data_IF_827903631426
#
_entry.id   IF_827903631426
#
_cell.length_a   1.000
_cell.length_b   1.000
_cell.length_c   1.000
_cell.angle_alpha   90.00
_cell.angle_beta   90.00
_cell.angle_gamma   90.00
#
_symmetry.space_group_name_H-M   'P 1'
#
loop_
_entity.id
_entity.type
_entity.pdbx_description
1 polymer ?
#
# COMPACT_ATOMS: atom_id res chain seq x y z
N UNK A 1 10.10 -18.16 -24.26
CA UNK A 1 9.56 -18.79 -23.77
C UNK A 1 11.17 -18.81 -22.69
N UNK A 2 10.81 -17.61 -21.78
CA UNK A 2 11.97 -17.39 -20.49
C UNK A 2 11.54 -17.78 -18.90
N UNK A 3 12.08 -18.81 -18.88
CA UNK A 3 11.92 -19.38 -17.70
C UNK A 3 11.64 -18.08 -16.31
N UNK A 4 10.70 -18.36 -15.66
CA UNK A 4 10.50 -17.48 -14.11
C UNK A 4 11.42 -18.41 -13.47
N UNK A 5 12.28 -17.31 -12.78
CA UNK A 5 12.95 -18.16 -11.92
C UNK A 5 12.24 -17.64 -10.27
N UNK A 6 12.13 -18.30 -9.58
CA UNK A 6 11.48 -18.33 -8.36
C UNK A 6 12.48 -18.85 -7.34
N UNK A 7 13.57 -17.58 -6.35
CA UNK A 7 14.55 -17.61 -5.50
C UNK A 7 14.10 -17.82 -4.04
N UNK A 8 14.79 -18.67 -3.51
CA UNK A 8 15.16 -18.90 -1.97
C UNK A 8 16.22 -18.60 -1.79
N UNK A 9 17.16 -17.86 -1.35
CA UNK A 9 18.86 -17.71 -0.99
C UNK A 9 18.52 -17.87 0.33
N UNK A 10 19.54 -19.00 0.71
CA UNK A 10 20.32 -19.45 2.06
C UNK A 10 21.89 -18.17 1.32
N UNK A 11 22.00 -17.74 2.26
CA UNK A 11 23.34 -16.39 2.07
C UNK A 11 24.56 -16.92 2.74
N UNK A 12 25.53 -16.73 1.98
CA UNK A 12 27.07 -17.35 1.78
C UNK A 12 27.77 -15.95 1.54
N UNK A 13 28.39 -15.41 2.81
CA UNK A 13 29.03 -14.12 2.72
C UNK A 13 30.57 -13.91 1.67
N UNK A 14 30.08 -12.98 0.93
CA UNK A 14 31.70 -12.47 -0.14
C UNK A 14 31.77 -10.93 0.32
N UNK A 15 32.79 -10.28 1.43
CA UNK A 15 33.34 -9.36 1.80
C UNK A 15 34.32 -8.67 0.17
N UNK A 16 33.40 -7.25 -0.05
CA UNK A 16 34.79 -6.77 -0.23
C UNK A 16 34.08 -5.26 -0.88
N UNK A 17 34.97 -4.16 -0.95
CA UNK A 17 34.05 -2.70 -1.13
C UNK A 17 34.30 -1.91 -2.27
N UNK A 18 33.55 -0.85 -3.02
CA UNK A 18 34.18 0.07 -3.44
C UNK A 18 33.45 1.14 -3.73
N UNK A 19 33.76 2.07 -3.01
CA UNK A 19 32.95 3.48 -3.46
C UNK A 19 32.31 3.72 -4.51
N UNK A 20 31.18 4.72 -4.26
CA UNK A 20 30.60 5.86 -5.07
C UNK A 20 31.77 7.02 -5.16
N UNK A 21 32.26 7.46 -6.30
CA UNK A 21 33.08 8.70 -6.74
C UNK A 21 32.85 8.55 -7.96
N UNK A 22 32.29 9.00 -8.93
CA UNK A 22 32.74 8.86 -10.63
C UNK A 22 31.58 9.95 -11.62
N UNK A 23 30.77 10.34 -11.16
CA UNK A 23 29.50 11.08 -11.84
C UNK A 23 29.99 12.83 -11.68
N UNK A 24 29.86 13.16 -10.27
CA UNK A 24 30.46 14.68 -9.93
C UNK A 24 31.46 14.75 -10.25
N UNK A 25 32.69 13.93 -10.23
CA UNK A 25 33.91 14.46 -10.56
C UNK A 25 33.99 14.77 -12.15
N UNK A 26 33.27 14.50 -13.16
CA UNK A 26 33.04 14.49 -14.78
C UNK A 26 32.73 16.10 -14.97
N UNK A 27 31.50 16.20 -13.90
CA UNK A 27 31.09 17.77 -14.21
C UNK A 27 31.97 18.67 -13.50
N UNK A 28 33.04 18.40 -12.77
CA UNK A 28 33.44 19.61 -12.13
C UNK A 28 34.86 19.69 -12.94
N UNK A 29 35.58 18.65 -13.63
CA UNK A 29 36.44 18.59 -14.58
C UNK A 29 36.46 19.49 -16.08
N UNK A 30 35.04 19.65 -16.02
CA UNK A 30 34.80 20.51 -17.71
C UNK A 30 34.59 21.78 -17.55
N UNK A 31 33.77 22.03 -15.89
CA UNK A 31 34.22 23.53 -16.06
C UNK A 31 35.15 24.25 -15.41
N UNK A 32 36.25 23.36 -14.88
CA UNK A 32 37.01 24.21 -14.09
C UNK A 32 38.40 24.19 -15.26
N UNK A 33 38.47 23.19 -16.42
CA UNK A 33 39.66 23.38 -17.97
C UNK A 33 39.15 25.09 -18.12
N UNK A 34 38.03 25.21 -18.45
CA UNK A 34 37.82 26.39 -19.32
C UNK A 34 38.00 28.38 -18.61
N UNK A 35 38.60 27.78 -17.13
CA UNK A 35 38.81 29.24 -16.38
C UNK A 35 40.51 29.52 -15.73
N UNK A 36 40.99 28.67 -16.27
CA UNK A 36 42.43 28.66 -15.97
C UNK A 36 43.95 29.35 -16.81
N UNK A 37 43.21 29.62 -17.59
CA UNK A 37 44.26 30.87 -18.58
C UNK A 37 44.02 31.88 -19.39
N UNK A 38 44.14 33.20 -18.69
CA UNK A 38 43.66 34.50 -19.30
C UNK A 38 44.92 35.23 -19.89
N UNK A 39 44.95 35.21 -21.06
CA UNK A 39 45.86 35.46 -21.99
C UNK A 39 45.55 36.36 -22.99
N UNK A 40 44.94 37.91 -22.59
CA UNK A 40 44.57 39.38 -23.46
C UNK A 40 43.07 39.36 -22.87
N UNK A 41 42.50 40.03 -21.85
CA UNK A 41 41.89 41.19 -22.30
C UNK A 41 40.08 41.12 -22.74
N UNK A 42 39.74 40.16 -23.41
CA UNK A 42 38.41 39.84 -23.98
C UNK A 42 37.47 38.95 -23.90
N UNK A 43 36.78 38.89 -22.95
CA UNK A 43 35.33 37.49 -22.92
C UNK A 43 35.03 37.80 -24.34
N UNK A 44 35.39 36.34 -25.17
CA UNK A 44 34.41 35.98 -26.38
C UNK A 44 33.52 35.23 -25.93
N UNK A 45 32.02 35.81 -26.20
CA UNK A 45 30.74 34.88 -26.37
C UNK A 45 31.12 33.71 -26.85
N UNK A 46 30.47 32.87 -25.94
CA UNK A 46 30.79 31.63 -26.95
C UNK A 46 29.62 31.49 -27.62
N UNK A 47 29.55 31.26 -29.08
CA UNK A 47 28.78 31.28 -29.98
C UNK A 47 28.23 29.72 -29.93
N UNK A 48 28.42 28.79 -29.19
CA UNK A 48 27.76 27.40 -29.17
C UNK A 48 26.37 27.58 -27.88
N UNK A 49 25.78 28.25 -27.28
CA UNK A 49 24.51 28.16 -26.92
C UNK A 49 23.39 27.02 -27.25
N UNK A 50 23.98 26.41 -28.63
CA UNK A 50 23.03 25.76 -29.69
C UNK A 50 23.26 24.37 -28.78
N UNK A 51 24.50 23.64 -28.14
CA UNK A 51 24.98 22.36 -27.32
C UNK A 51 24.42 22.65 -25.88
N UNK A 52 24.16 23.79 -25.37
CA UNK A 52 23.89 23.91 -24.41
C UNK A 52 22.40 23.92 -24.28
N UNK A 53 21.58 24.33 -24.95
CA UNK A 53 19.81 24.56 -25.07
C UNK A 53 19.51 22.92 -25.63
N UNK A 54 20.36 21.59 -26.65
CA UNK A 54 20.22 20.94 -26.54
C UNK A 54 20.63 19.21 -25.32
N UNK A 55 21.39 19.74 -25.04
CA UNK A 55 21.18 18.75 -23.67
C UNK A 55 20.21 19.39 -22.61
N UNK A 56 19.76 20.90 -22.43
CA UNK A 56 18.29 21.00 -21.65
C UNK A 56 17.68 20.48 -22.20
N UNK A 57 17.21 20.19 -23.84
CA UNK A 57 16.17 20.10 -24.57
C UNK A 57 16.18 18.52 -24.20
N UNK A 58 17.00 17.91 -24.48
CA UNK A 58 17.32 16.30 -24.18
C UNK A 58 16.44 16.00 -22.56
N UNK A 59 17.16 16.62 -22.15
CA UNK A 59 16.65 16.24 -20.32
C UNK A 59 14.90 16.23 -20.19
N UNK A 60 14.60 17.81 -20.98
CA UNK A 60 12.96 18.18 -20.62
C UNK A 60 12.05 17.25 -22.01
N UNK A 61 13.14 16.50 -22.85
CA UNK A 61 11.99 15.59 -23.89
C UNK A 61 12.10 14.65 -22.56
N UNK A 62 13.13 13.85 -22.18
CA UNK A 62 13.47 12.66 -21.78
C UNK A 62 12.25 12.37 -20.57
N UNK A 63 12.28 13.47 -19.88
CA UNK A 63 10.69 13.57 -19.22
C UNK A 63 9.61 13.64 -19.65
N UNK A 64 9.14 13.89 -20.88
CA UNK A 64 7.89 13.95 -21.17
C UNK A 64 7.41 13.19 -22.12
N UNK A 65 8.19 12.40 -22.50
CA UNK A 65 7.61 11.07 -23.18
C UNK A 65 7.37 9.62 -21.94
N UNK A 66 6.22 9.57 -22.11
CA UNK A 66 5.66 8.31 -21.15
C UNK A 66 6.73 6.82 -21.93
N UNK A 67 6.56 5.53 -21.64
CA UNK A 67 7.39 4.75 -21.85
C UNK A 67 7.19 4.48 -23.60
N UNK A 68 7.55 5.16 -24.27
CA UNK A 68 7.72 4.23 -25.71
C UNK A 68 8.84 3.75 -25.84
N UNK A 69 8.45 2.13 -25.81
CA UNK A 69 9.60 1.52 -25.91
C UNK A 69 10.92 1.48 -27.44
N UNK A 70 11.80 1.31 -26.37
CA UNK A 70 13.70 1.28 -26.77
C UNK A 70 13.19 0.17 -27.96
N UNK A 71 14.24 0.84 -29.04
CA UNK A 71 14.33 0.13 -30.29
C UNK A 71 15.40 -0.15 -30.42
N UNK A 72 15.87 -1.21 -30.23
CA UNK A 72 17.53 -1.93 -30.74
C UNK A 72 17.54 -1.60 -32.07
N UNK A 73 18.88 -1.24 -32.53
CA UNK A 73 19.65 -0.67 -33.78
C UNK A 73 19.33 -1.52 -35.16
N UNK A 74 18.34 -2.48 -34.79
CA UNK A 74 17.55 -3.81 -35.80
C UNK A 74 15.91 -3.13 -36.22
N UNK A 75 15.63 -2.27 -35.32
CA UNK A 75 14.52 -2.43 -35.74
C UNK A 75 13.22 -3.20 -35.48
N UNK A 76 13.46 -3.99 -34.03
CA UNK A 76 12.87 -5.10 -34.01
C UNK A 76 12.13 -4.22 -32.22
N UNK A 77 10.84 -4.78 -31.92
CA UNK A 77 10.40 -3.98 -30.74
C UNK A 77 10.65 -5.05 -30.48
N UNK A 78 11.39 -4.58 -29.48
CA UNK A 78 11.64 -6.00 -28.11
C UNK A 78 10.60 -5.31 -26.89
N UNK A 79 9.48 -6.35 -26.98
CA UNK A 79 8.76 -5.91 -25.54
C UNK A 79 9.14 -6.41 -24.30
N UNK A 80 9.96 -4.78 -23.55
CA UNK A 80 9.72 -4.95 -22.11
C UNK A 80 9.11 -5.62 -21.65
N UNK A 81 9.58 -6.77 -20.77
CA UNK A 81 8.56 -7.45 -20.57
C UNK A 81 8.24 -6.34 -18.87
N UNK A 82 7.25 -5.72 -18.51
CA UNK A 82 6.84 -4.47 -17.27
C UNK A 82 5.91 -5.76 -17.14
N UNK A 83 5.44 -6.40 -16.01
CA UNK A 83 4.50 -7.22 -15.67
C UNK A 83 3.76 -5.99 -14.66
N UNK A 84 2.86 -6.21 -14.56
CA UNK A 84 1.76 -5.21 -13.40
C UNK A 84 1.47 -6.47 -12.38
N UNK A 85 1.31 -5.80 -11.08
CA UNK A 85 1.22 -6.75 -9.85
C UNK A 85 0.26 -6.39 -8.95
N UNK A 86 -0.40 -6.77 -8.37
CA UNK A 86 -1.44 -6.75 -6.93
C UNK A 86 -1.04 -7.85 -6.29
N UNK A 87 -0.84 -7.03 -4.58
CA UNK A 87 -1.24 -7.82 -3.32
C UNK A 87 -2.05 -7.03 -2.59
N UNK A 88 -2.70 -8.40 -1.77
CA UNK A 88 -3.69 -7.31 -0.62
C UNK A 88 -3.85 -8.43 0.55
N UNK A 89 -4.77 -7.82 1.98
CA UNK A 89 -4.86 -8.79 2.83
C UNK A 89 -6.26 -8.57 3.31
N UNK A 90 -6.77 -9.26 3.69
CA UNK A 90 -7.76 -9.49 4.34
C UNK A 90 -7.95 -9.45 6.11
N UNK A 91 -6.95 -8.51 6.18
CA UNK A 91 -6.34 -7.87 7.73
C UNK A 91 -5.60 -8.87 8.59
N UNK A 92 -5.41 -8.55 9.64
CA UNK A 92 -4.35 -8.98 10.66
C UNK A 92 -5.17 -9.27 12.59
N UNK A 93 -5.48 -10.69 12.51
CA UNK A 93 -6.37 -10.52 13.71
C UNK A 93 -6.19 -12.03 13.96
N UNK A 94 -7.48 -12.56 14.26
CA UNK A 94 -7.84 -14.31 15.00
C UNK A 94 -8.63 -14.59 13.59
N UNK A 95 -8.27 -15.56 12.68
CA UNK A 95 -9.14 -16.32 11.52
C UNK A 95 -8.96 -17.50 11.71
N UNK A 96 -10.45 -18.05 10.94
CA UNK A 96 -10.75 -19.54 11.77
C UNK A 96 -10.10 -20.29 10.72
N UNK A 97 -9.59 -21.43 10.84
CA UNK A 97 -8.96 -22.53 10.17
C UNK A 97 -9.49 -23.05 8.45
N UNK A 98 -11.23 -23.11 8.80
CA UNK A 98 -11.72 -23.24 7.55
C UNK A 98 -12.21 -21.76 6.97
N UNK A 99 -11.92 -21.20 5.74
CA UNK A 99 -12.75 -19.88 5.68
C UNK A 99 -13.05 -19.87 4.11
N UNK A 100 -13.71 -18.70 3.39
CA UNK A 100 -14.10 -18.49 2.30
C UNK A 100 -13.03 -17.35 1.94
N UNK A 101 -11.66 -17.12 2.95
CA UNK A 101 -10.80 -15.99 2.90
C UNK A 101 -10.20 -16.07 1.77
N UNK A 102 -10.01 -17.70 1.07
CA UNK A 102 -8.88 -18.13 0.11
C UNK A 102 -9.98 -17.75 -1.37
N UNK A 103 -10.45 -18.11 -1.39
CA UNK A 103 -11.10 -17.69 -2.68
C UNK A 103 -11.51 -16.04 -2.83
N UNK A 104 -12.38 -15.98 -1.92
CA UNK A 104 -12.44 -13.96 -1.93
C UNK A 104 -11.57 -13.37 -1.95
N UNK A 105 -10.09 -13.35 -1.53
CA UNK A 105 -8.85 -13.24 -1.45
C UNK A 105 -8.15 -13.46 -2.99
N UNK A 106 -8.25 -14.45 -3.99
CA UNK A 106 -8.15 -14.61 -4.78
C UNK A 106 -9.54 -14.29 -6.11
N UNK A 107 -9.98 -13.95 -6.06
CA UNK A 107 -11.21 -12.73 -6.64
C UNK A 107 -10.88 -11.54 -6.65
N UNK A 108 -10.48 -11.20 -5.34
CA UNK A 108 -10.01 -9.69 -5.74
C UNK A 108 -8.77 -9.42 -6.28
N UNK A 109 -8.11 -10.38 -6.19
CA UNK A 109 -6.58 -10.25 -7.11
C UNK A 109 -7.19 -10.38 -8.54
N UNK A 110 -8.31 -11.19 -9.42
CA UNK A 110 -8.97 -11.84 -10.04
C UNK A 110 -8.93 -10.37 -11.11
N UNK A 111 -9.75 -9.11 -10.34
CA UNK A 111 -10.82 -8.16 -10.21
C UNK A 111 -9.93 -6.86 -11.03
N UNK A 112 -8.53 -6.76 -9.96
CA UNK A 112 -7.25 -6.28 -9.92
C UNK A 112 -6.76 -6.40 -11.38
N UNK A 113 -6.51 -7.65 -11.42
CA UNK A 113 -5.85 -7.87 -13.04
C UNK A 113 -6.52 -8.01 -14.14
N UNK A 114 -8.07 -8.02 -13.94
CA UNK A 114 -8.72 -7.45 -15.01
C UNK A 114 -8.20 -6.09 -15.49
N UNK A 115 -8.19 -5.19 -14.56
CA UNK A 115 -8.14 -3.86 -14.42
C UNK A 115 -6.64 -3.74 -15.37
N UNK A 116 -5.55 -4.18 -14.57
CA UNK A 116 -4.37 -3.88 -14.97
C UNK A 116 -4.24 -4.39 -16.40
N UNK A 117 -4.54 -5.80 -17.24
CA UNK A 117 -4.83 -6.33 -18.49
C UNK A 117 -5.48 -5.44 -19.08
N UNK A 118 -6.50 -5.12 -19.04
CA UNK A 118 -7.03 -3.58 -19.93
C UNK A 118 -6.54 -2.47 -20.16
N UNK A 119 -5.02 -2.63 -19.34
CA UNK A 119 -4.49 -0.64 -18.99
C UNK A 119 -4.85 -0.53 -18.61
N UNK A 120 -5.57 -0.33 -17.63
CA UNK A 120 -6.14 0.58 -16.16
C UNK A 120 -4.82 0.90 -15.34
N UNK A 121 -5.20 1.99 -14.62
CA UNK A 121 -3.84 2.66 -13.62
C UNK A 121 -3.65 1.53 -12.54
N UNK A 122 -2.61 1.10 -11.55
CA UNK A 122 -2.63 0.92 -10.46
C UNK A 122 -3.91 1.16 -9.55
N UNK A 123 -4.07 2.89 -9.38
CA UNK A 123 -5.29 3.06 -8.24
C UNK A 123 -6.64 2.33 -9.10
N UNK A 124 -6.97 2.26 -10.13
CA UNK A 124 -7.63 1.77 -10.81
C UNK A 124 -8.36 0.36 -9.88
N UNK A 125 -6.99 -0.37 -10.31
CA UNK A 125 -6.81 -1.95 -9.99
C UNK A 125 -6.93 -2.25 -8.19
N UNK A 126 -5.81 -1.64 -7.79
CA UNK A 126 -6.55 -1.75 -5.94
C UNK A 126 -7.90 -0.95 -5.45
N UNK A 127 -8.75 -0.14 -6.33
CA UNK A 127 -10.24 0.30 -5.91
C UNK A 127 -10.81 -1.32 -6.54
N UNK A 128 -10.78 -1.83 -7.46
CA UNK A 128 -11.56 -2.96 -7.85
C UNK A 128 -11.29 -4.07 -6.41
N UNK A 129 -10.55 -4.57 -6.07
CA UNK A 129 -9.79 -5.68 -5.37
C UNK A 129 -10.59 -5.15 -3.98
N UNK A 130 -10.34 -3.92 -3.51
CA UNK A 130 -11.03 -3.43 -2.09
C UNK A 130 -12.30 -3.31 -2.15
N UNK A 131 -13.26 -2.97 -3.65
CA UNK A 131 -14.36 -2.98 -3.68
C UNK A 131 -14.99 -4.54 -3.56
N UNK A 132 -14.43 -5.64 -3.78
CA UNK A 132 -14.61 -6.89 -4.27
C UNK A 132 -14.63 -7.24 -2.66
N UNK A 133 -13.53 -6.82 -1.80
CA UNK A 133 -13.37 -7.08 -0.27
C UNK A 133 -14.50 -6.59 0.49
N UNK A 134 -14.78 -5.38 0.21
CA UNK A 134 -15.94 -4.66 0.59
C UNK A 134 -17.70 -5.23 0.35
N UNK A 135 -17.48 -5.86 -0.47
CA UNK A 135 -18.63 -6.55 -0.88
C UNK A 135 -18.70 -7.66 -0.47
N UNK A 136 -17.64 -8.28 0.68
CA UNK A 136 -18.14 -9.34 1.22
C UNK A 136 -18.31 -9.42 2.58
N UNK A 137 -19.47 -10.35 3.10
CA UNK A 137 -19.94 -10.68 4.79
C UNK A 137 -18.95 -10.82 5.83
N UNK A 138 -17.73 -11.36 4.97
CA UNK A 138 -16.75 -12.08 6.02
C UNK A 138 -15.17 -10.76 6.16
N UNK A 139 -15.71 -9.82 5.59
CA UNK A 139 -14.26 -8.65 5.87
C UNK A 139 -15.51 -7.57 6.62
N UNK A 140 -14.49 -6.90 7.56
CA UNK A 140 -14.64 -5.54 8.45
C UNK A 140 -14.47 -4.43 7.61
N UNK A 141 -15.38 -4.74 6.75
CA UNK A 141 -15.17 -3.27 5.89
C UNK A 141 -16.85 -3.38 5.05
N UNK A 142 -17.08 -2.29 4.44
CA UNK A 142 -18.46 -2.77 3.34
C UNK A 142 -19.87 -2.98 4.04
N UNK A 143 -20.04 -4.23 3.62
CA UNK A 143 -20.99 -5.02 3.69
C UNK A 143 -20.72 -5.60 5.15
N UNK A 144 -19.73 -5.86 5.42
CA UNK A 144 -19.42 -6.61 6.38
C UNK A 144 -18.75 -5.92 7.87
N UNK A 145 -19.20 -4.87 7.85
CA UNK A 145 -18.46 -3.51 8.57
C UNK A 145 -19.42 -3.95 9.92
N UNK A 146 -18.38 -3.82 11.09
CA UNK A 146 -18.59 -3.67 12.75
C UNK A 146 -19.52 -3.04 12.66
N UNK A 147 -20.54 -2.61 13.64
CA UNK A 147 -21.82 -1.84 14.37
C UNK A 147 -21.07 -0.75 15.21
N UNK A 148 -21.12 0.30 14.76
CA UNK A 148 -21.07 1.23 15.83
C UNK A 148 -21.90 1.31 17.94
N UNK A 149 -21.71 1.96 18.32
CA UNK A 149 -22.43 1.86 19.43
C UNK A 149 -24.34 2.05 19.46
N UNK A 150 -24.36 2.90 18.42
CA UNK A 150 -25.82 2.67 17.96
C UNK A 150 -26.40 1.72 17.17
N UNK A 151 -25.68 0.59 16.83
CA UNK A 151 -26.34 -0.04 16.26
C UNK A 151 -25.75 0.07 14.25
N UNK A 152 -25.45 1.10 13.87
CA UNK A 152 -24.80 1.53 12.35
C UNK A 152 -23.73 1.26 12.00
N UNK A 153 -23.11 1.45 10.59
CA UNK A 153 -22.12 0.83 10.34
C UNK A 153 -21.80 2.47 9.81
N UNK A 154 -20.76 2.33 9.93
CA UNK A 154 -19.58 3.65 9.93
C UNK A 154 -18.37 3.31 9.24
N UNK A 155 -18.01 3.76 7.97
CA UNK A 155 -16.67 3.24 7.61
C UNK A 155 -15.84 4.22 7.09
N UNK A 156 -14.38 3.93 6.79
CA UNK A 156 -13.47 4.37 6.84
C UNK A 156 -12.20 4.12 5.44
N UNK A 157 -12.30 4.84 4.68
CA UNK A 157 -11.63 4.10 3.68
C UNK A 157 -10.85 5.56 2.73
N UNK A 158 -9.67 4.75 2.21
CA UNK A 158 -8.73 5.75 1.74
C UNK A 158 -7.64 5.30 0.56
N UNK A 159 -7.15 5.99 -0.36
CA UNK A 159 -6.27 5.38 -0.80
C UNK A 159 -5.22 6.44 -1.32
N UNK A 160 -3.99 6.02 -2.40
CA UNK A 160 -2.79 6.94 -2.49
C UNK A 160 -2.34 6.47 -4.12
N UNK A 161 -1.69 7.34 -4.25
CA UNK A 161 -0.89 6.80 -5.70
C UNK A 161 -0.23 8.05 -5.47
N UNK A 162 0.54 7.96 -6.62
CA UNK A 162 1.77 9.33 -7.15
C UNK A 162 0.94 10.79 -7.36
N UNK A 163 -0.59 10.76 -7.37
CA UNK A 163 -1.19 11.89 -7.93
C UNK A 163 -1.92 12.33 -6.66
N UNK A 164 -1.04 11.37 -5.31
CA UNK A 164 -1.67 11.84 -4.02
C UNK A 164 -2.88 11.19 -3.65
N UNK A 165 -2.98 11.56 -1.74
CA UNK A 165 -3.96 10.72 -1.32
C UNK A 165 -5.38 11.18 -1.49
N UNK A 166 -6.40 10.54 -1.09
CA UNK A 166 -7.94 10.94 -0.53
C UNK A 166 -8.40 9.76 0.09
N UNK A 167 -9.48 10.28 0.97
CA UNK A 167 -9.91 9.63 2.13
C UNK A 167 -11.54 10.17 2.26
N UNK A 168 -12.00 9.13 3.05
CA UNK A 168 -13.60 9.21 3.45
C UNK A 168 -13.51 8.80 4.90
N UNK A 169 -14.27 9.24 5.97
CA UNK A 169 -14.06 8.43 7.39
C UNK A 169 -15.66 8.49 8.22
N UNK A 170 -15.90 7.88 8.91
CA UNK A 170 -17.17 7.66 9.62
C UNK A 170 -18.57 7.67 8.40
N UNK A 171 -18.09 7.40 7.09
CA UNK A 171 -19.04 7.67 5.99
C UNK A 171 -20.24 6.33 6.44
N UNK A 172 -21.58 6.86 5.83
CA UNK A 172 -22.53 6.05 6.06
C UNK A 172 -23.44 6.11 4.74
N UNK A 173 -24.27 5.26 4.54
CA UNK A 173 -25.39 4.75 3.12
C UNK A 173 -24.17 4.63 1.83
N UNK A 174 -22.79 4.15 2.00
CA UNK A 174 -22.05 3.99 0.74
C UNK A 174 -21.77 2.35 0.63
N UNK A 175 -22.22 2.34 -0.59
CA UNK A 175 -21.84 0.99 -0.85
C UNK A 175 -20.36 0.03 -0.76
N UNK A 176 -19.44 1.39 -1.39
CA UNK A 176 -17.76 0.84 -1.35
C UNK A 176 -17.67 1.97 -1.10
N UNK A 177 -17.18 2.26 0.00
CA UNK A 177 -16.05 3.70 0.35
C UNK A 177 -14.70 4.04 -0.08
N UNK A 178 -14.03 2.94 -0.44
CA UNK A 178 -13.11 3.07 -1.44
C UNK A 178 -13.07 3.76 -2.68
N UNK A 179 -14.52 3.83 -3.45
CA UNK A 179 -15.29 3.86 -4.84
C UNK A 179 -15.49 5.56 -4.54
N UNK A 180 -15.41 6.17 -3.43
CA UNK A 180 -16.12 7.46 -2.95
C UNK A 180 -14.39 8.23 -2.87
N UNK A 181 -13.83 7.57 -1.87
CA UNK A 181 -12.32 8.08 -1.72
C UNK A 181 -11.54 8.94 -3.22
N UNK A 182 -11.81 6.87 -4.33
CA UNK A 182 -11.15 7.57 -5.56
C UNK A 182 -11.95 8.40 -6.06
N UNK A 183 -13.29 8.78 -6.20
CA UNK A 183 -13.93 9.90 -6.86
C UNK A 183 -13.46 11.11 -6.29
N UNK A 184 -13.27 11.11 -5.20
CA UNK A 184 -12.25 12.67 -4.57
C UNK A 184 -11.02 12.55 -5.18
N UNK A 185 -10.52 11.64 -5.06
CA UNK A 185 -8.99 12.18 -5.49
C UNK A 185 -8.74 12.42 -7.30
N UNK A 186 -10.28 11.39 -8.15
CA UNK A 186 -9.78 11.96 -9.64
C UNK A 186 -10.91 13.35 -9.81
N UNK A 187 -11.02 13.78 -8.72
CA UNK A 187 -12.10 14.88 -8.60
C UNK A 187 -11.07 16.22 -8.34
N UNK A 188 -9.71 16.16 -8.03
CA UNK A 188 -8.92 16.90 -7.59
C UNK A 188 -8.26 17.62 -8.89
N UNK A 189 -8.42 16.84 -10.30
CA UNK A 189 -8.16 17.51 -11.40
C UNK A 189 -9.16 18.66 -11.76
N UNK A 190 -10.38 18.91 -11.47
CA UNK A 190 -11.37 19.82 -11.40
C UNK A 190 -11.31 20.86 -10.83
N UNK A 191 -10.58 22.02 -10.50
CA UNK A 191 -10.66 22.95 -9.51
C UNK A 191 -12.42 23.70 -9.08
N UNK A 192 -12.48 23.57 -8.19
CA UNK A 192 -13.90 24.51 -7.34
C UNK A 192 -14.09 26.04 -8.01
N UNK A 193 -14.86 26.96 -7.96
CA UNK A 193 -14.99 27.87 -8.31
C UNK A 193 -13.82 29.12 -8.41
N UNK A 194 -13.51 29.45 -8.78
CA UNK A 194 -12.61 30.50 -8.33
C UNK A 194 -10.59 30.16 -7.83
N UNK A 195 -10.85 28.90 -8.34
CA UNK A 195 -10.14 28.23 -8.05
C UNK A 195 -9.47 27.11 -7.43
N UNK A 196 -10.60 27.42 -6.34
CA UNK A 196 -10.07 26.57 -5.07
C UNK A 196 -10.30 25.31 -5.14
N UNK A 197 -9.18 24.67 -4.20
CA UNK A 197 -8.55 22.77 -4.36
C UNK A 197 -9.60 22.29 -4.45
N UNK A 198 -10.11 21.25 -4.31
CA UNK A 198 -10.87 19.56 -4.16
C UNK A 198 -10.34 19.36 -2.94
N UNK A 199 -11.40 19.23 -2.15
CA UNK A 199 -11.00 18.74 -0.74
C UNK A 199 -10.44 17.00 -1.00
N UNK A 200 -9.60 16.89 0.02
CA UNK A 200 -9.11 15.42 -0.14
C UNK A 200 -9.44 14.83 0.67
N UNK A 201 -10.66 15.10 2.23
CA UNK A 201 -10.48 14.15 2.99
C UNK A 201 -11.74 14.69 3.64
N UNK A 202 -12.87 13.70 3.40
CA UNK A 202 -14.35 14.43 3.68
C UNK A 202 -14.55 13.43 5.04
N UNK A 203 -15.42 13.72 5.66
CA UNK A 203 -16.10 12.67 7.02
C UNK A 203 -17.69 12.89 7.12
N UNK A 204 -18.21 11.49 7.46
CA UNK A 204 -19.34 11.55 7.74
C UNK A 204 -20.79 12.01 6.69
N UNK A 205 -21.82 11.99 6.94
CA UNK A 205 -22.93 12.55 5.76
C UNK A 205 -22.42 13.84 4.54
N UNK A 206 -21.08 14.45 4.88
CA UNK A 206 -21.22 15.32 4.16
C UNK A 206 -20.29 14.87 3.12
N UNK A 207 -19.77 13.97 3.04
CA UNK A 207 -18.71 13.00 2.17
C UNK A 207 -19.37 12.45 1.58
N UNK A 208 -20.53 11.93 1.73
CA UNK A 208 -21.73 10.80 1.23
C UNK A 208 -22.55 11.76 -0.40
N UNK A 209 -22.83 13.23 0.75
CA UNK A 209 -23.25 13.97 -0.18
C UNK A 209 -22.76 14.59 -1.34
N UNK A 210 -21.33 15.03 -0.56
CA UNK A 210 -20.51 15.56 -1.99
C UNK A 210 -20.15 14.67 -3.26
N UNK A 211 -20.95 13.87 -3.48
CA UNK A 211 -20.70 12.93 -4.59
C UNK A 211 -21.68 11.84 -5.02
N UNK A 212 -22.23 12.23 -5.82
CA UNK A 212 -24.00 11.52 -6.14
C UNK A 212 -23.05 10.41 -7.36
N UNK A 213 -22.04 10.59 -7.97
CA UNK A 213 -21.80 9.11 -8.42
C UNK A 213 -21.46 7.80 -7.91
N UNK A 214 -21.34 7.40 -6.86
CA UNK A 214 -21.18 6.14 -6.16
C UNK A 214 -22.82 5.93 -5.61
N UNK A 215 -23.26 4.65 -5.64
CA UNK A 215 -24.15 3.67 -5.20
C UNK A 215 -24.09 3.63 -3.43
N UNK A 216 -25.39 4.56 -3.14
CA UNK A 216 -26.13 5.03 -2.26
C UNK A 216 -27.06 3.65 -1.89
N UNK A 217 -26.52 3.22 -0.69
CA UNK A 217 -27.56 2.06 0.16
C UNK A 217 -28.54 2.40 1.24
N UNK A 218 -29.22 1.47 1.30
CA UNK A 218 -30.43 1.91 2.85
C UNK A 218 -28.91 1.48 3.75
N UNK A 219 -29.35 2.20 4.52
CA UNK A 219 -28.15 1.59 5.82
C UNK A 219 -28.25 -0.02 6.33
N UNK A 220 -29.50 -0.69 7.04
CA UNK A 220 -29.62 -1.82 7.10
C UNK A 220 -29.44 -2.72 5.96
N UNK A 221 -29.18 -2.49 4.54
CA UNK A 221 -28.63 -3.20 3.47
C UNK A 221 -26.89 -3.31 3.97
N UNK A 222 -26.17 -2.92 4.62
CA UNK A 222 -24.76 -2.80 4.96
C UNK A 222 -24.79 -3.41 6.33
N UNK A 223 -25.69 -3.97 7.49
CA UNK A 223 -25.90 -5.14 8.08
C UNK A 223 -25.53 -6.19 7.64
N UNK A 224 -24.50 -6.92 7.93
CA UNK A 224 -24.21 -8.32 7.59
C UNK A 224 -24.83 -8.96 8.60
N UNK A 225 -25.57 -10.11 8.45
CA UNK A 225 -25.99 -10.99 9.85
C UNK A 225 -25.01 -11.23 10.91
N UNK A 226 -23.87 -11.78 10.60
CA UNK A 226 -22.73 -11.75 11.60
C UNK A 226 -22.29 -10.80 12.31
N UNK A 227 -22.16 -9.89 11.73
CA UNK A 227 -21.83 -8.22 12.38
C UNK A 227 -22.65 -7.98 13.60
N UNK A 228 -23.92 -8.22 12.79
CA UNK A 228 -24.89 -7.67 13.60
C UNK A 228 -25.18 -8.68 15.37
N UNK A 229 -24.98 -9.95 14.96
CA UNK A 229 -24.71 -11.04 15.86
C UNK A 229 -23.40 -10.50 17.21
N UNK A 230 -22.31 -10.24 16.48
CA UNK A 230 -21.22 -9.75 17.38
C UNK A 230 -21.26 -8.56 17.89
N UNK A 231 -22.03 -7.63 17.29
CA UNK A 231 -22.76 -6.18 18.11
C UNK A 231 -23.65 -6.38 19.14
N UNK A 232 -24.63 -7.45 18.99
CA UNK A 232 -25.70 -7.86 20.17
C UNK A 232 -24.80 -8.46 21.44
N UNK A 233 -24.00 -9.55 21.14
CA UNK A 233 -22.98 -9.89 21.96
C UNK A 233 -22.37 -8.83 22.66
N UNK A 234 -21.57 -8.08 22.31
CA UNK A 234 -20.70 -6.61 22.54
C UNK A 234 -21.97 -6.09 23.99
N UNK A 235 -22.85 -5.70 23.26
CA UNK A 235 -24.21 -5.01 24.06
C UNK A 235 -24.52 -5.38 25.43
N UNK A 236 -24.20 -6.63 25.53
CA UNK A 236 -25.15 -7.47 26.67
C UNK A 236 -23.87 -7.62 27.43
N UNK A 237 -22.20 -7.79 26.90
CA UNK A 237 -20.89 -7.53 27.88
C UNK A 237 -21.12 -6.14 28.02
N UNK A 238 -21.70 -4.93 27.57
CA UNK A 238 -21.37 -4.27 28.42
C UNK A 238 -22.66 -3.37 29.31
N UNK A 239 -23.71 -4.00 28.88
CA UNK A 239 -25.02 -3.47 30.04
C UNK A 239 -24.69 -4.63 31.03
N UNK A 240 -24.24 -5.64 31.14
CA UNK A 240 -24.72 -6.72 32.12
C UNK A 240 -23.63 -7.40 32.73
N UNK A 241 -21.84 -6.96 32.64
CA UNK A 241 -20.88 -6.95 32.72
C UNK A 241 -20.46 -8.37 31.70
N UNK A 242 -19.20 -9.18 32.18
CA UNK A 242 -18.30 -9.84 31.72
C UNK A 242 -18.80 -11.27 31.75
N UNK A 243 -19.71 -11.70 30.43
CA UNK A 243 -19.67 -13.69 30.09
C UNK A 243 -18.42 -14.14 30.46
N UNK A 244 -18.80 -15.24 30.02
CA UNK A 244 -17.37 -15.87 30.47
C UNK A 244 -16.36 -15.81 29.14
N UNK A 245 -15.21 -15.57 28.52
CA UNK A 245 -14.25 -15.11 27.83
C UNK A 245 -14.48 -16.12 26.68
N UNK A 246 -14.82 -17.41 26.81
CA UNK A 246 -14.92 -18.30 25.76
C UNK A 246 -16.58 -18.29 25.39
N UNK A 247 -17.63 -17.56 25.64
CA UNK A 247 -18.72 -17.11 25.02
C UNK A 247 -18.89 -16.18 23.89
N UNK A 248 -17.41 -15.00 23.92
CA UNK A 248 -17.31 -14.45 22.82
C UNK A 248 -16.82 -15.20 21.75
N UNK A 249 -16.54 -16.17 21.67
CA UNK A 249 -15.62 -17.20 20.48
C UNK A 249 -14.86 -16.20 19.82
N UNK A 250 -14.63 -16.84 18.71
CA UNK A 250 -13.39 -15.94 17.86
C UNK A 250 -14.14 -14.54 16.93
N UNK A 251 -14.82 -14.14 17.71
CA UNK A 251 -15.38 -12.88 17.56
C UNK A 251 -14.47 -11.51 17.29
N UNK A 252 -12.79 -11.76 17.35
CA UNK A 252 -11.65 -10.82 17.41
C UNK A 252 -11.13 -10.59 15.85
N UNK A 253 -12.09 -10.43 14.83
CA UNK A 253 -11.42 -10.27 13.30
C UNK A 253 -11.49 -8.38 13.35
N UNK A 254 -10.55 -7.94 14.02
CA UNK A 254 -10.12 -6.31 14.00
C UNK A 254 -9.60 -5.94 12.36
N UNK A 255 -9.97 -6.36 11.52
CA UNK A 255 -9.91 -6.41 10.33
C UNK A 255 -10.28 -5.74 9.01
N UNK A 256 -9.55 -4.44 8.82
CA UNK A 256 -9.35 -3.50 7.79
C UNK A 256 -8.74 -4.76 6.60
N UNK A 257 -9.34 -4.55 5.50
CA UNK A 257 -8.96 -4.78 4.09
C UNK A 257 -8.07 -4.17 3.44
N UNK A 258 -6.92 -4.36 2.84
CA UNK A 258 -6.21 -3.53 2.08
C UNK A 258 -5.59 -3.97 0.34
N UNK A 259 -5.04 -3.29 -0.44
CA UNK A 259 -4.48 -3.46 -1.31
C UNK A 259 -3.61 -2.90 -2.01
N UNK A 260 -2.25 -3.29 -2.60
CA UNK A 260 -1.59 -2.51 -3.05
C UNK A 260 -0.86 -2.82 -4.21
N UNK A 261 -0.88 -2.05 -5.41
CA UNK A 261 -0.66 -2.68 -6.79
C UNK A 261 0.64 -1.38 -7.88
N UNK A 262 0.68 -2.20 -8.72
CA UNK A 262 1.86 -1.39 -9.62
C UNK A 262 0.96 -2.03 -10.74
N UNK A 263 1.28 -0.92 -11.98
CA UNK A 263 0.58 -0.34 -13.39
C UNK A 263 1.58 -1.24 -14.10
N UNK A 264 1.68 -1.26 -15.85
CA UNK A 264 1.93 -1.10 -16.63
C UNK A 264 3.48 0.16 -17.00
N UNK A 265 3.17 1.23 -16.27
CA UNK A 265 3.87 2.05 -16.54
C UNK A 265 5.15 2.29 -14.96
N UNK A 266 4.64 0.96 -14.45
CA UNK A 266 5.29 1.12 -13.30
C UNK A 266 4.88 1.84 -11.72
N UNK A 267 3.55 2.30 -11.99
CA UNK A 267 3.35 3.19 -10.92
C UNK A 267 2.85 2.16 -9.49
N UNK A 268 2.73 3.14 -8.62
CA UNK A 268 1.91 2.16 -7.40
C UNK A 268 1.37 3.09 -7.12
N UNK A 269 0.15 1.91 -6.28
CA UNK A 269 -1.06 2.76 -5.55
C UNK A 269 -1.10 1.50 -4.38
N UNK A 270 -2.03 1.96 -3.42
CA UNK A 270 -2.43 1.80 -1.74
C UNK A 270 -3.93 1.96 -1.72
N UNK A 271 -5.04 1.25 -1.61
CA UNK A 271 -6.01 1.50 -1.11
C UNK A 271 -6.60 0.74 0.43
N UNK A 272 -7.25 1.09 1.07
CA UNK A 272 -7.20 0.59 2.56
C UNK A 272 -8.95 1.16 2.80
N UNK A 273 -9.91 0.09 3.52
CA UNK A 273 -10.94 0.29 3.99
C UNK A 273 -11.22 -0.70 5.36
N UNK A 274 -11.96 -0.11 5.99
CA UNK A 274 -12.80 -0.63 7.22
C UNK A 274 -13.72 -0.06 7.92
N UNK A 275 -14.74 -0.84 8.74
CA UNK A 275 -15.71 -0.76 9.49
C UNK A 275 -15.62 -0.24 10.68
N UNK A 276 -13.98 -0.42 10.77
CA UNK A 276 -13.27 -0.04 12.80
C UNK A 276 -13.87 -1.28 13.68
N UNK A 277 -13.50 -0.45 15.13
CA UNK A 277 -14.17 -1.48 16.33
C UNK A 277 -15.49 -1.52 16.65
N UNK A 278 -15.75 -2.48 16.61
CA UNK A 278 -17.10 -3.04 17.43
C UNK A 278 -17.39 -2.34 18.41
N UNK A 279 -18.63 -1.18 18.41
CA UNK A 279 -19.23 -0.68 19.59
C UNK A 279 -18.35 0.48 19.45
N UNK A 280 -17.93 1.15 18.57
CA UNK A 280 -17.11 2.22 18.39
C UNK A 280 -18.17 3.86 18.89
N UNK A 281 -17.62 4.64 19.23
CA UNK A 281 -18.20 5.86 19.36
C UNK A 281 -18.49 6.54 17.95
N UNK A 282 -19.60 6.80 17.69
CA UNK A 282 -20.34 7.28 16.73
C UNK A 282 -19.33 8.78 16.26
N UNK A 283 -18.60 8.67 14.75
CA UNK A 283 -17.99 9.47 14.70
C UNK A 283 -16.23 8.76 14.66
N UNK A 284 -15.92 7.93 15.23
CA UNK A 284 -14.52 6.96 15.51
C UNK A 284 -13.98 6.73 14.28
N UNK A 285 -12.68 7.75 13.76
CA UNK A 285 -12.30 7.36 12.54
C UNK A 285 -10.27 6.20 12.98
N UNK A 286 -10.85 5.57 12.31
CA UNK A 286 -9.38 4.56 12.32
C UNK A 286 -8.23 5.01 11.28
N UNK A 287 -7.53 3.91 11.38
CA UNK A 287 -6.01 4.14 10.61
C UNK A 287 -6.46 3.85 9.21
N UNK A 288 -7.53 3.37 8.65
CA UNK A 288 -7.80 3.29 6.88
C UNK A 288 -8.06 4.40 6.14
N UNK A 289 -8.54 5.46 6.88
CA UNK A 289 -8.74 6.80 6.50
C UNK A 289 -7.59 7.60 7.24
N UNK A 290 -6.21 7.45 7.37
CA UNK A 290 -5.58 8.17 7.72
C UNK A 290 -4.05 7.91 6.79
N UNK A 291 -3.65 8.78 6.43
CA UNK A 291 -1.88 8.59 5.27
C UNK A 291 -1.25 8.21 6.10
N UNK A 292 -0.35 7.81 5.98
CA UNK A 292 1.09 7.35 6.90
C UNK A 292 0.64 6.37 8.10
N UNK A 293 -0.52 6.05 8.36
CA UNK A 293 -0.59 4.95 9.33
C UNK A 293 -1.36 3.94 8.58
N UNK A 294 -2.61 4.06 8.30
CA UNK A 294 -3.17 3.13 7.36
C UNK A 294 -3.35 2.21 6.11
N UNK A 295 -2.56 3.24 5.02
CA UNK A 295 -1.61 3.50 4.11
C UNK A 295 -0.55 4.45 3.65
N UNK A 296 0.30 3.89 2.93
CA UNK A 296 1.26 4.78 1.98
C UNK A 296 1.73 4.53 1.03
N UNK A 297 2.09 5.56 0.40
CA UNK A 297 2.57 5.29 -1.25
C UNK A 297 3.84 6.16 -1.97
N UNK A 298 5.04 6.33 -1.42
CA UNK A 298 6.06 7.08 -1.77
C UNK A 298 7.24 5.99 -2.72
N UNK A 299 7.79 6.74 -3.07
CA UNK A 299 8.81 6.63 -4.25
C UNK A 299 8.76 5.18 -4.80
N UNK A 300 9.15 4.28 -4.68
CA UNK A 300 9.06 2.63 -4.93
C UNK A 300 8.48 1.75 -3.77
N UNK A 301 7.85 2.04 -3.14
CA UNK A 301 7.11 1.31 -2.16
C UNK A 301 5.80 1.73 -1.64
N UNK A 302 4.59 0.38 -1.59
CA UNK A 302 3.44 0.90 -1.21
C UNK A 302 3.17 0.29 -0.19
N UNK A 303 2.45 0.61 0.86
CA UNK A 303 2.26 -0.12 2.08
C UNK A 303 0.39 0.17 2.77
N UNK A 304 -0.29 -1.15 3.38
CA UNK A 304 -1.70 -1.08 3.91
C UNK A 304 -1.11 -1.97 5.21
N UNK A 305 -1.84 -1.49 6.31
CA UNK A 305 -1.64 -2.04 7.72
C UNK A 305 -3.16 -2.21 8.12
N UNK A 306 -3.04 -3.33 9.10
CA UNK A 306 -4.36 -3.93 9.70
C UNK A 306 -3.67 -3.93 11.28
N UNK A 307 -4.91 -4.30 11.93
CA UNK A 307 -4.77 -4.63 13.60
C UNK A 307 -5.27 -3.65 14.40
N UNK A 308 -5.11 -3.09 15.32
CA UNK A 308 -4.97 -1.95 16.75
C UNK A 308 -4.89 -0.83 16.39
N UNK A 309 -6.40 -0.08 15.55
CA UNK A 309 -6.36 1.18 15.06
C UNK A 309 -5.56 2.40 15.76
N UNK A 310 -5.38 2.57 16.95
CA UNK A 310 -5.34 3.65 18.07
C UNK A 310 -3.60 3.81 18.20
N UNK A 311 -2.87 2.26 18.24
CA UNK A 311 -1.95 2.05 17.87
C UNK A 311 -0.93 2.29 16.87
N UNK A 312 -1.56 1.97 15.91
CA UNK A 312 -1.15 2.12 14.21
C UNK A 312 -1.07 3.27 14.00
N UNK A 313 -2.19 4.01 14.56
CA UNK A 313 -2.08 6.08 14.85
C UNK A 313 -1.39 6.05 15.17
N UNK A 314 -0.91 6.23 16.53
CA UNK A 314 0.02 6.53 17.60
C UNK A 314 1.52 6.07 16.59
N UNK A 315 1.86 5.44 15.66
CA UNK A 315 3.15 5.14 15.47
C UNK A 315 3.18 4.96 13.76
N UNK A 316 2.28 5.51 13.28
CA UNK A 316 2.70 6.07 11.84
C UNK A 316 2.76 4.24 11.01
N UNK A 317 2.83 3.80 11.50
CA UNK A 317 2.91 2.64 11.02
C UNK A 317 3.71 2.48 9.38
N UNK A 318 2.60 3.16 8.61
CA UNK A 318 2.66 2.56 7.18
C UNK A 318 3.72 3.41 5.96
N UNK A 319 4.16 4.98 7.02
CA UNK A 319 4.68 5.44 6.30
C UNK A 319 6.20 5.05 7.15
N UNK A 320 6.39 4.53 8.27
CA UNK A 320 7.97 4.06 8.80
C UNK A 320 8.43 3.08 7.97
N UNK A 321 7.25 1.99 7.43
CA UNK A 321 7.11 0.91 6.63
C UNK A 321 8.01 0.73 5.78
N UNK A 322 7.42 1.96 4.19
CA UNK A 322 7.48 2.66 3.15
C UNK A 322 8.95 2.90 3.00
N UNK A 323 9.15 4.28 4.40
CA UNK A 323 10.78 4.84 5.18
C UNK A 323 11.83 4.34 4.93
N UNK A 324 11.68 2.90 5.84
CA UNK A 324 13.00 1.66 6.21
C UNK A 324 13.07 0.90 4.82
N UNK A 325 11.97 0.56 3.68
CA UNK A 325 11.84 -0.05 2.06
C UNK A 325 12.85 0.75 1.64
N UNK A 326 12.43 2.21 1.50
CA UNK A 326 13.57 2.81 0.64
C UNK A 326 14.53 3.21 1.04
N UNK A 327 14.82 3.40 2.02
CA UNK A 327 16.33 3.79 3.00
C UNK A 327 17.15 2.88 3.12
N UNK A 328 16.93 1.12 2.88
CA UNK A 328 17.34 0.34 3.39
C UNK A 328 19.05 0.48 2.98
N UNK A 329 19.57 0.08 4.03
CA UNK A 329 21.06 -0.15 4.38
C UNK A 329 21.77 -0.92 3.29
N UNK A 330 22.95 -0.95 2.59
CA UNK A 330 23.68 -2.38 2.17
C UNK A 330 23.54 -3.55 2.50
N UNK A 331 23.23 -4.71 2.33
CA UNK A 331 23.08 -6.37 2.69
C UNK A 331 21.82 -6.10 4.35
N UNK A 332 21.03 -5.73 3.94
CA UNK A 332 19.58 -5.68 4.72
C UNK A 332 18.67 -5.76 3.56
N UNK A 333 17.84 -7.63 3.79
CA UNK A 333 17.23 -7.62 2.51
C UNK A 333 15.23 -7.12 3.56
N UNK A 334 14.77 -7.04 2.15
CA UNK A 334 13.28 -6.77 2.65
C UNK A 334 12.78 -7.41 3.64
N UNK A 335 12.36 -8.37 3.98
CA UNK A 335 11.94 -9.41 5.31
C UNK A 335 13.02 -8.97 6.60
N UNK A 336 14.17 -8.22 6.44
CA UNK A 336 14.93 -7.61 7.70
C UNK A 336 14.03 -6.58 7.99
N UNK A 337 14.02 -5.66 7.05
CA UNK A 337 13.56 -4.32 7.16
C UNK A 337 11.92 -3.95 7.63
N UNK A 338 11.46 -5.23 7.08
CA UNK A 338 10.07 -5.30 7.62
C UNK A 338 9.90 -5.60 9.17
N UNK A 339 10.59 -6.53 9.22
CA UNK A 339 10.92 -6.88 10.71
C UNK A 339 11.58 -6.16 11.86
N UNK A 340 12.00 -5.04 11.49
CA UNK A 340 12.99 -3.78 12.25
C UNK A 340 11.62 -2.97 12.33
N UNK A 341 10.80 -3.01 11.03
CA UNK A 341 9.46 -1.89 11.46
C UNK A 341 8.87 -2.37 12.88
N UNK A 342 8.36 -3.60 12.59
CA UNK A 342 7.51 -4.58 14.06
C UNK A 342 8.23 -4.41 15.15
N UNK A 343 9.35 -4.70 14.99
CA UNK A 343 10.21 -5.37 16.38
C UNK A 343 10.53 -3.76 16.94
N UNK A 344 11.06 -3.11 16.13
CA UNK A 344 11.62 -1.80 16.66
C UNK A 344 10.55 -0.23 16.51
N UNK A 345 9.94 -0.13 15.77
CA UNK A 345 9.24 0.99 15.54
C UNK A 345 7.78 0.52 15.71
N UNK A 346 7.25 -0.03 15.89
CA UNK A 346 5.89 -0.81 16.75
C UNK A 346 6.24 -1.17 17.83
N UNK A 347 6.55 -2.25 18.54
CA UNK A 347 6.08 -3.21 19.12
C UNK A 347 7.43 -2.12 20.49
N UNK A 348 8.54 -2.00 20.17
CA UNK A 348 9.53 -1.01 20.70
C UNK A 348 9.25 0.20 21.23
N UNK A 349 8.06 0.57 20.22
CA UNK A 349 7.68 2.40 20.32
C UNK A 349 7.15 2.66 21.73
N UNK A 350 7.94 3.84 22.10
CA UNK A 350 7.34 4.40 23.28
C UNK A 350 5.89 4.42 23.60
N UNK A 351 5.00 4.70 22.38
CA UNK A 351 3.27 4.10 22.14
C UNK A 351 3.00 2.77 23.29
N UNK A 352 3.59 1.78 22.70
CA UNK A 352 3.24 0.40 22.54
C UNK A 352 3.48 -0.26 24.04
N UNK A 353 4.62 0.37 24.57
CA UNK A 353 5.28 0.02 25.52
C UNK A 353 4.30 0.73 26.57
N UNK A 354 3.54 2.19 26.70
CA UNK A 354 3.01 2.35 27.39
C UNK A 354 1.69 1.66 27.34
N UNK A 355 0.69 1.53 26.19
CA UNK A 355 -0.26 0.77 26.41
C UNK A 355 -0.08 -0.84 26.42
N UNK A 356 1.30 -1.31 26.50
CA UNK A 356 1.52 -2.73 27.25
C UNK A 356 1.40 -2.42 28.97
N UNK A 357 1.06 -1.66 29.39
CA UNK A 357 1.58 -1.41 30.86
C UNK A 357 -0.21 -1.47 31.62
N UNK A 358 -0.75 -1.25 30.93
CA UNK A 358 -2.61 -1.26 30.86
C UNK A 358 -3.04 -2.37 30.35
N UNK A 359 -2.32 -2.64 29.13
CA UNK A 359 -3.44 -4.02 28.23
C UNK A 359 -1.84 -5.13 28.13
N UNK A 360 -2.08 -6.08 28.27
CA UNK A 360 -1.19 -7.07 28.02
C UNK A 360 -1.10 -7.62 26.40
N UNK A 361 -2.43 -7.31 25.64
CA UNK A 361 -3.16 -7.74 24.65
C UNK A 361 -2.24 -6.55 23.32
N UNK A 362 -1.81 -5.15 24.05
CA UNK A 362 -1.31 -4.31 22.94
C UNK A 362 -0.26 -4.83 22.53
N UNK A 363 -0.18 -4.29 21.40
CA UNK A 363 1.10 -4.32 20.28
C UNK A 363 0.28 -5.49 19.02
N UNK A 364 -0.74 -5.60 18.49
CA UNK A 364 -1.78 -6.32 17.66
C UNK A 364 -1.51 -4.88 16.02
N UNK A 365 -0.84 -5.22 15.09
CA UNK A 365 -0.66 -4.59 14.22
C UNK A 365 -0.37 -5.53 13.42
N UNK A 366 -0.53 -5.42 11.66
CA UNK A 366 0.06 -5.95 10.46
C UNK A 366 -0.27 -5.32 9.50
N UNK A 367 0.68 -5.54 8.40
CA UNK A 367 0.79 -4.94 7.11
C UNK A 367 1.45 -5.61 5.68
N UNK A 368 1.08 -5.29 4.66
CA UNK A 368 1.74 -5.49 3.37
C UNK A 368 2.34 -4.43 2.57
N UNK A 369 3.35 -4.69 2.41
CA UNK A 369 4.21 -3.56 1.40
C UNK A 369 4.80 -4.51 0.14
N UNK A 370 4.62 -3.81 -1.09
CA UNK A 370 4.68 -3.99 -2.49
C UNK A 370 6.05 -2.97 -2.72
N UNK A 371 7.63 -3.47 -2.89
CA UNK A 371 8.41 -2.66 -3.61
C UNK A 371 8.69 -3.09 -4.73
N UNK A 372 9.08 -1.92 -5.33
CA UNK A 372 9.78 -2.23 -6.67
C UNK A 372 11.53 -1.63 -6.35
N UNK A 373 12.03 -2.35 -7.40
CA UNK A 373 13.78 -2.40 -7.28
C UNK A 373 13.79 -2.16 -9.01
N UNK A 374 14.40 -1.07 -9.71
CA UNK A 374 15.15 -0.92 -10.55
C UNK A 374 16.64 -0.63 -10.54
N UNK A 375 17.50 -1.89 -10.85
CA UNK A 375 18.82 -1.94 -11.01
C UNK A 375 19.03 -2.45 -12.55
N UNK A 376 20.95 -1.56 -12.89
CA UNK A 376 21.25 -2.03 -13.69
C UNK A 376 21.39 -3.36 -13.83
N UNK A 377 21.52 -4.57 -14.60
CA UNK A 377 21.74 -6.13 -14.46
C UNK A 377 23.23 -6.02 -15.08
N UNK A 378 24.11 -7.21 -15.21
CA UNK A 378 25.59 -7.53 -15.30
C UNK A 378 25.86 -7.27 -16.80
N UNK A 379 24.53 -7.53 -17.70
CA UNK A 379 24.29 -7.27 -19.13
C UNK A 379 23.89 -5.86 -19.53
N UNK A 380 24.15 -4.52 -18.34
CA UNK A 380 23.44 -3.23 -18.76
C UNK A 380 21.97 -3.34 -19.09
N UNK A 381 21.27 -4.06 -19.06
CA UNK A 381 20.06 -3.95 -19.17
C UNK A 381 18.92 -3.73 -17.72
N UNK A 382 18.11 -3.08 -17.59
CA UNK A 382 17.65 -3.11 -16.70
C UNK A 382 16.51 -3.81 -16.03
N UNK A 383 16.76 -4.37 -15.03
CA UNK A 383 16.03 -5.21 -14.42
C UNK A 383 15.05 -4.73 -13.09
N UNK A 384 13.97 -4.90 -13.53
CA UNK A 384 12.77 -4.75 -12.32
C UNK A 384 12.37 -6.06 -11.60
N UNK A 385 12.83 -5.67 -10.48
CA UNK A 385 12.47 -6.59 -9.48
C UNK A 385 11.41 -5.89 -8.65
N UNK A 386 10.56 -7.03 -7.96
CA UNK A 386 9.37 -6.37 -7.46
C UNK A 386 9.63 -7.71 -6.09
N UNK A 387 8.98 -6.95 -4.79
CA UNK A 387 9.56 -7.46 -3.43
C UNK A 387 7.98 -7.34 -3.09
N UNK A 388 7.25 -8.45 -2.94
CA UNK A 388 5.94 -8.13 -1.65
C UNK A 388 6.92 -9.03 -0.44
N UNK A 389 6.13 -8.15 0.82
CA UNK A 389 6.42 -8.66 2.07
C UNK A 389 5.18 -8.56 3.23
N UNK A 390 5.52 -9.26 3.95
CA UNK A 390 4.19 -8.80 4.91
C UNK A 390 4.53 -9.38 6.25
N UNK A 391 4.05 -8.54 7.04
CA UNK A 391 4.38 -8.84 8.92
C UNK A 391 3.26 -8.92 9.70
N UNK A 392 3.48 -9.25 11.00
CA UNK A 392 2.13 -8.94 11.70
C UNK A 392 2.86 -9.68 13.34
N UNK A 393 2.17 -8.94 13.87
CA UNK A 393 2.14 -9.21 15.69
C UNK A 393 0.96 -10.03 15.76
N UNK A 394 -0.41 -10.23 15.75
CA UNK A 394 -1.64 -10.80 15.22
C UNK A 394 -1.28 -12.25 15.18
N UNK A 395 -2.04 -12.77 15.95
CA UNK A 395 -2.64 -14.27 15.55
C UNK A 395 -2.30 -14.72 14.12
N UNK A 396 -2.85 -14.17 13.34
CA UNK A 396 -3.22 -14.08 11.90
C UNK A 396 -3.20 -13.38 11.10
N UNK A 397 -2.40 -13.24 9.62
CA UNK A 397 -3.01 -12.56 8.38
C UNK A 397 -3.26 -13.00 7.29
N UNK A 398 -4.42 -13.12 6.36
CA UNK A 398 -4.77 -13.33 5.59
C UNK A 398 -4.10 -12.31 4.54
N UNK A 399 -3.23 -12.59 3.36
CA UNK A 399 -2.49 -12.09 1.97
C UNK A 399 -2.50 -12.85 1.27
N UNK A 400 -2.67 -12.44 -0.20
CA UNK A 400 -2.59 -12.82 -1.40
C UNK A 400 -1.94 -11.62 -2.22
N UNK A 401 -1.51 -12.64 -3.51
CA UNK A 401 -0.93 -11.73 -4.54
C UNK A 401 -1.03 -12.35 -6.00
N UNK A 402 -1.05 -11.89 -6.75
CA UNK A 402 -0.73 -11.79 -8.15
C UNK A 402 -0.25 -11.04 -9.27
N UNK A 403 0.84 -11.60 -9.62
CA UNK A 403 1.34 -11.61 -10.96
C UNK A 403 0.70 -11.66 -12.25
N UNK A 404 0.59 -10.28 -12.67
CA UNK A 404 -0.73 -10.47 -13.57
C UNK A 404 -0.39 -11.19 -15.14
N UNK A 405 1.03 -11.66 -15.74
CA UNK A 405 0.77 -12.64 -16.31
C UNK A 405 0.67 -14.55 -15.77
N UNK A 406 0.63 -14.87 -14.37
CA UNK A 406 0.12 -15.60 -13.88
C UNK A 406 -0.89 -16.11 -14.00
N UNK A 407 -2.07 -17.45 -14.42
CA UNK A 407 -3.58 -17.29 -14.34
C UNK A 407 -4.18 -17.11 -13.07
N UNK A 408 -2.92 -17.94 -12.23
CA UNK A 408 -3.48 -17.76 -10.87
C UNK A 408 -3.17 -17.28 -9.63
N UNK A 409 -4.31 -16.59 -8.57
CA UNK A 409 -3.68 -15.74 -7.69
C UNK A 409 -2.90 -16.42 -6.54
N UNK A 410 -2.26 -16.67 -5.64
CA UNK A 410 -1.55 -16.94 -4.65
C UNK A 410 -2.35 -16.52 -3.39
N UNK A 411 -2.82 -17.30 -2.00
CA UNK A 411 -3.38 -17.10 -0.71
C UNK A 411 -2.69 -17.53 -0.22
N UNK A 412 -2.15 -16.97 0.86
CA UNK A 412 -1.16 -17.76 2.62
C UNK A 412 -2.01 -17.34 3.42
N UNK A 413 -2.57 -18.05 4.58
CA UNK A 413 -2.91 -17.49 5.81
C UNK A 413 -2.03 -17.76 6.61
N UNK A 414 -1.13 -16.57 6.75
CA UNK A 414 0.37 -16.49 7.79
C UNK A 414 -0.06 -16.72 9.00
N UNK A 415 0.13 -17.36 9.93
CA UNK A 415 -0.13 -17.80 11.15
C UNK A 415 1.74 -17.38 12.32
N UNK A 416 1.11 -16.77 13.34
CA UNK A 416 2.23 -16.93 14.44
C UNK A 416 1.94 -18.10 15.15
N UNK A 417 3.62 -18.91 15.13
CA UNK A 417 3.41 -19.67 15.73
C UNK A 417 3.62 -19.27 17.52
N UNK A 418 4.29 -20.46 17.79
CA UNK A 418 4.34 -19.90 19.61
C UNK A 418 5.49 -19.44 19.83
N UNK A 419 6.49 -18.81 19.11
CA UNK A 419 7.52 -17.33 19.46
C UNK A 419 7.28 -15.92 19.55
N UNK A 420 7.79 -15.81 20.71
CA UNK A 420 7.75 -13.95 20.88
C UNK A 420 7.89 -13.58 19.76
N UNK A 421 7.33 -12.47 19.30
CA UNK A 421 7.72 -11.55 18.17
C UNK A 421 6.73 -11.23 17.14
N UNK A 422 7.02 -10.87 15.79
CA UNK A 422 6.75 -10.61 14.66
C UNK A 422 6.60 -11.93 13.52
N UNK A 423 5.46 -12.21 13.06
CA UNK A 423 4.97 -13.02 11.96
C UNK A 423 6.01 -12.27 10.74
N UNK A 424 7.04 -12.49 9.77
CA UNK A 424 7.19 -11.95 8.49
C UNK A 424 7.40 -13.46 7.58
N UNK A 425 7.13 -13.15 6.60
CA UNK A 425 7.11 -13.46 4.89
C UNK A 425 7.25 -12.60 3.61
N UNK A 426 7.97 -12.62 2.99
CA UNK A 426 8.01 -12.35 1.83
C UNK A 426 8.22 -13.07 0.56
N UNK A 427 7.94 -12.60 -0.60
CA UNK A 427 8.67 -13.03 -2.11
C UNK A 427 9.86 -11.93 -2.76
N UNK A 428 10.10 -12.23 -3.74
CA UNK A 428 11.04 -11.37 -4.80
C UNK A 428 10.61 -11.94 -6.40
N UNK A 429 10.17 -11.58 -7.07
CA UNK A 429 10.18 -12.05 -8.83
C UNK A 429 11.03 -10.54 -9.48
N UNK A 430 11.95 -11.25 -10.01
CA UNK A 430 12.91 -10.44 -11.15
C UNK A 430 12.08 -10.59 -12.34
N UNK A 431 12.81 -9.36 -13.55
CA UNK A 431 11.91 -9.53 -14.39
C UNK A 431 13.02 -8.82 -15.82
N UNK A 432 14.19 -9.65 -16.33
CA UNK A 432 14.74 -9.47 -17.24
C UNK A 432 14.35 -8.70 -18.45
#
# INVERSE_FOLDING_TARGET
>A
MGQVTYHAYAGVNLRRPTTVRGREALMGAFLLESLDNPVNGSYRLVDDLTELVNVIALDVVLDNYGPHGLYDMTGERRETSMSSFVALHIGAGIHPKKSAYASLCKKACIAAKEVLNGGGSALDAVTAAVSILENAKHTNAGYGSNLNAEGKVQMDAALMDYSGYAAVAAVENVKNPVQLAQRLLKNRQNPLPYGRTQPNFLVGRSATEWDHGVELVEPESLISQSALEVWQKWKEVIEHGPFNPGDLGDSGVSDTVGAVAMDLSGNLAAACSSGGIVHKHVGRVGPAAVAGSGLWVEDNVAVVCSGNGEEILDTILASKCASRLNHMEGGVYEEEAVKQVMERDFLGSSAIRRAKQNNQNAGQAGMIALKITRDEGESGLPIQAISVTWAHTTYSMGVAWLDCRSSEAQFRMSRRGDSEGACIGGFGVSYP
#
